data_IF_522479577708
#
_entry.id   IF_522479577708
#
_cell.length_a   1.000
_cell.length_b   1.000
_cell.length_c   1.000
_cell.angle_alpha   90.00
_cell.angle_beta   90.00
_cell.angle_gamma   90.00
#
_symmetry.space_group_name_H-M   'P 1'
#
loop_
_entity.id
_entity.type
_entity.pdbx_description
1 polymer ?
#
# COMPACT_ATOMS: atom_id res chain seq x y z
N UNK A 1 7.12 -4.72 -3.00
CA UNK A 1 8.65 -4.94 -3.57
C UNK A 1 7.93 -5.65 -5.14
N UNK A 2 8.99 -4.82 -6.31
CA UNK A 2 8.83 -5.23 -7.30
C UNK A 2 10.31 -6.29 -7.78
N UNK A 3 10.01 -7.35 -7.83
CA UNK A 3 11.06 -8.55 -8.30
C UNK A 3 11.27 -8.67 -9.83
N UNK A 4 12.64 -8.73 -10.35
CA UNK A 4 12.30 -8.95 -11.34
C UNK A 4 13.82 -10.08 -11.55
N UNK A 5 13.36 -11.20 -12.81
CA UNK A 5 14.51 -11.40 -12.74
C UNK A 5 14.90 -11.75 -14.01
N UNK A 6 16.25 -11.95 -13.93
CA UNK A 6 16.74 -11.65 -15.12
C UNK A 6 17.80 -12.59 -15.59
N UNK A 7 17.80 -13.51 -16.57
CA UNK A 7 18.02 -14.70 -16.68
C UNK A 7 19.80 -13.79 -17.27
N UNK A 8 20.75 -14.63 -16.66
CA UNK A 8 21.86 -14.86 -16.55
C UNK A 8 22.41 -15.38 -18.39
N UNK A 9 22.31 -14.54 -19.41
CA UNK A 9 23.03 -15.26 -20.35
C UNK A 9 24.44 -14.69 -20.50
N UNK A 10 24.94 -15.95 -20.27
CA UNK A 10 26.52 -15.49 -20.47
C UNK A 10 26.63 -17.59 -21.26
N UNK A 11 27.25 -17.51 -22.53
CA UNK A 11 27.63 -18.12 -23.18
C UNK A 11 26.64 -19.39 -23.58
N UNK A 12 26.11 -19.02 -24.53
CA UNK A 12 26.22 -20.24 -25.51
C UNK A 12 25.43 -21.56 -25.98
N UNK A 13 24.28 -21.49 -24.68
CA UNK A 13 23.50 -22.55 -24.22
C UNK A 13 22.54 -22.58 -24.88
N UNK A 14 22.11 -23.20 -26.01
CA UNK A 14 20.00 -23.48 -27.05
C UNK A 14 19.00 -23.44 -25.69
N UNK A 15 18.16 -21.96 -25.47
CA UNK A 15 17.25 -22.20 -24.82
C UNK A 15 15.96 -22.79 -25.25
N UNK A 16 16.21 -23.61 -25.97
CA UNK A 16 15.46 -24.10 -26.67
C UNK A 16 14.36 -25.37 -25.81
N UNK A 17 14.73 -25.36 -24.60
CA UNK A 17 14.11 -27.75 -23.70
C UNK A 17 12.86 -27.03 -22.47
N UNK A 18 12.94 -25.25 -22.58
CA UNK A 18 11.36 -25.23 -21.40
C UNK A 18 10.31 -25.81 -22.27
N UNK A 19 10.09 -26.78 -22.73
CA UNK A 19 8.80 -27.29 -23.59
C UNK A 19 7.78 -27.05 -22.32
N UNK A 20 6.70 -26.57 -22.17
CA UNK A 20 5.40 -26.69 -21.72
C UNK A 20 4.52 -27.87 -21.87
N UNK A 21 4.29 -28.50 -20.76
CA UNK A 21 3.88 -30.05 -21.12
C UNK A 21 2.28 -29.27 -21.06
N UNK A 22 1.94 -30.39 -22.31
CA UNK A 22 0.76 -30.31 -22.88
C UNK A 22 -0.78 -29.93 -21.85
N UNK A 23 -1.34 -28.99 -21.63
CA UNK A 23 -2.55 -28.82 -21.99
C UNK A 23 -3.53 -29.66 -21.24
N UNK A 24 -4.08 -29.66 -20.25
CA UNK A 24 -5.52 -30.37 -20.14
C UNK A 24 -6.48 -28.78 -19.15
N UNK A 25 -7.51 -28.74 -20.21
CA UNK A 25 -8.33 -27.65 -20.88
C UNK A 25 -9.44 -27.64 -19.46
N UNK A 26 -9.59 -27.10 -18.25
CA UNK A 26 -10.43 -26.84 -17.13
C UNK A 26 -10.03 -26.57 -15.93
N UNK A 27 -8.70 -26.68 -15.50
CA UNK A 27 -8.26 -26.38 -14.22
C UNK A 27 -7.55 -24.86 -14.28
N UNK A 28 -8.55 -24.37 -13.22
CA UNK A 28 -8.56 -22.57 -12.48
C UNK A 28 -7.10 -22.06 -13.07
N UNK A 29 -7.53 -20.50 -13.55
CA UNK A 29 -6.28 -19.71 -13.88
C UNK A 29 -5.52 -19.19 -12.83
N UNK A 30 -5.96 -19.65 -11.44
CA UNK A 30 -4.91 -19.62 -10.35
C UNK A 30 -3.91 -20.63 -9.92
N UNK A 31 -3.93 -21.94 -10.28
CA UNK A 31 -3.09 -22.84 -10.46
C UNK A 31 -2.40 -22.73 -11.61
N UNK A 32 -2.50 -22.33 -12.68
CA UNK A 32 -1.60 -22.20 -13.67
C UNK A 32 -0.77 -21.16 -13.44
N UNK A 33 -1.24 -19.79 -12.77
CA UNK A 33 -0.46 -18.33 -12.49
C UNK A 33 0.45 -18.88 -11.34
N UNK A 34 0.12 -19.81 -10.75
CA UNK A 34 0.78 -20.60 -9.44
C UNK A 34 1.54 -21.69 -10.16
N UNK A 35 1.80 -22.56 -10.63
CA UNK A 35 2.83 -23.44 -11.18
C UNK A 35 4.19 -22.05 -12.02
N UNK A 36 3.10 -21.25 -13.07
CA UNK A 36 4.59 -20.49 -14.10
C UNK A 36 4.95 -19.69 -12.83
N UNK A 37 4.58 -19.26 -11.48
CA UNK A 37 5.31 -18.75 -10.27
C UNK A 37 6.51 -19.54 -10.14
N UNK A 38 5.92 -20.97 -9.89
CA UNK A 38 6.79 -21.59 -9.28
C UNK A 38 8.09 -21.85 -10.20
N UNK A 39 7.80 -22.17 -11.13
CA UNK A 39 8.45 -22.62 -12.52
C UNK A 39 9.81 -21.30 -12.13
N UNK A 40 9.16 -19.99 -12.47
CA UNK A 40 10.13 -18.90 -12.80
C UNK A 40 10.92 -19.05 -11.47
N UNK A 41 10.36 -19.03 -9.98
CA UNK A 41 11.42 -18.85 -9.14
C UNK A 41 12.04 -20.50 -8.62
N UNK A 42 11.81 -21.45 -9.38
CA UNK A 42 12.87 -22.29 -9.63
C UNK A 42 13.92 -21.77 -10.36
N UNK A 43 13.89 -20.89 -10.73
CA UNK A 43 15.02 -20.65 -12.42
C UNK A 43 16.38 -19.82 -11.19
N UNK A 44 15.57 -18.77 -10.26
CA UNK A 44 16.06 -18.35 -9.45
C UNK A 44 17.01 -19.45 -8.32
N UNK A 45 16.60 -20.21 -8.00
CA UNK A 45 16.87 -21.23 -6.95
C UNK A 45 17.88 -21.97 -7.68
N UNK A 46 18.11 -22.67 -9.00
CA UNK A 46 18.77 -23.35 -8.95
C UNK A 46 19.93 -22.98 -10.05
N UNK A 47 20.33 -21.47 -9.91
CA UNK A 47 21.27 -20.58 -10.66
C UNK A 47 21.09 -20.32 -12.02
N UNK A 48 19.87 -20.50 -12.84
CA UNK A 48 19.56 -20.28 -14.18
C UNK A 48 19.08 -18.92 -14.43
N UNK A 49 18.64 -17.74 -12.97
CA UNK A 49 18.15 -16.30 -13.41
C UNK A 49 18.87 -15.59 -11.94
N UNK A 50 19.15 -14.63 -12.32
CA UNK A 50 19.59 -13.61 -11.11
C UNK A 50 18.33 -12.66 -10.64
N UNK A 51 17.86 -12.46 -9.40
CA UNK A 51 16.89 -12.07 -8.64
C UNK A 51 17.32 -10.65 -8.72
N UNK A 52 16.76 -9.34 -9.05
CA UNK A 52 16.96 -7.93 -8.83
C UNK A 52 15.68 -7.51 -8.08
N UNK A 53 15.88 -7.22 -6.92
CA UNK A 53 14.83 -6.64 -6.14
C UNK A 53 15.04 -5.03 -6.32
N UNK A 54 13.94 -4.63 -6.84
CA UNK A 54 13.57 -3.23 -7.50
C UNK A 54 12.73 -2.29 -6.04
N UNK A 55 13.43 -1.28 -5.65
CA UNK A 55 13.37 -0.74 -4.87
C UNK A 55 11.97 0.74 -5.60
N UNK A 56 10.87 1.31 -4.68
CA UNK A 56 10.64 1.95 -5.33
C UNK A 56 11.10 2.98 -5.80
N UNK A 57 10.10 3.98 -6.69
CA UNK A 57 11.25 5.09 -7.18
C UNK A 57 11.08 6.30 -6.22
N UNK A 58 11.68 7.29 -5.69
CA UNK A 58 12.17 8.58 -5.17
C UNK A 58 11.28 9.32 -5.95
N UNK A 59 10.90 10.36 -5.06
CA UNK A 59 10.68 11.67 -5.16
C UNK A 59 10.85 12.24 -6.43
N UNK A 60 12.18 12.40 -7.00
CA UNK A 60 12.18 12.37 -8.43
C UNK A 60 11.81 11.85 -9.59
N UNK A 61 12.18 11.10 -8.83
CA UNK A 61 12.20 9.62 -10.08
C UNK A 61 10.44 9.69 -9.97
N UNK A 62 9.22 9.57 -9.30
CA UNK A 62 7.65 9.81 -9.19
C UNK A 62 7.58 11.04 -10.46
N UNK A 63 8.19 12.13 -9.47
CA UNK A 63 7.94 13.57 -10.66
C UNK A 63 8.22 13.31 -11.98
N UNK A 64 9.30 12.90 -12.20
CA UNK A 64 9.97 12.27 -13.69
C UNK A 64 8.55 11.40 -14.53
N UNK A 65 8.17 10.26 -13.79
CA UNK A 65 7.34 9.31 -14.81
C UNK A 65 6.20 10.26 -14.64
N UNK A 66 5.45 11.04 -13.88
CA UNK A 66 4.30 12.00 -13.97
C UNK A 66 4.55 12.41 -15.34
N UNK A 67 5.53 13.25 -15.55
CA UNK A 67 5.76 14.05 -16.28
C UNK A 67 5.82 13.19 -17.55
N UNK A 68 6.40 11.95 -17.94
CA UNK A 68 6.95 11.28 -18.97
C UNK A 68 5.54 10.75 -19.35
N UNK A 69 4.48 10.83 -18.65
CA UNK A 69 3.14 10.12 -18.74
C UNK A 69 2.25 11.43 -19.18
N UNK A 70 1.98 12.63 -18.89
CA UNK A 70 1.22 13.59 -18.76
C UNK A 70 1.44 14.66 -19.76
N UNK A 71 2.79 14.44 -20.49
CA UNK A 71 3.17 14.84 -21.57
C UNK A 71 3.25 16.91 -21.10
N UNK A 72 2.31 17.15 -21.92
CA UNK A 72 2.08 18.68 -22.33
C UNK A 72 1.21 19.05 -21.02
N UNK A 73 0.39 18.29 -20.33
CA UNK A 73 -0.74 18.64 -19.49
C UNK A 73 0.06 18.63 -18.08
N UNK A 74 -0.19 19.74 -17.23
CA UNK A 74 0.90 20.27 -16.30
C UNK A 74 -0.34 19.74 -15.18
N UNK A 75 -0.06 18.74 -14.17
CA UNK A 75 -0.70 18.49 -12.82
C UNK A 75 -0.29 19.48 -11.77
N UNK A 76 -1.13 19.87 -10.69
CA UNK A 76 -0.65 20.86 -9.98
C UNK A 76 -0.01 20.01 -8.86
N UNK A 77 0.82 20.97 -7.67
CA UNK A 77 2.07 20.49 -7.32
C UNK A 77 0.97 19.54 -6.09
N UNK A 78 -0.05 20.14 -5.70
CA UNK A 78 -0.87 19.15 -4.42
C UNK A 78 -1.11 17.19 -5.13
N UNK A 79 -1.38 17.84 -6.59
CA UNK A 79 -2.18 16.22 -7.33
C UNK A 79 -1.12 15.52 -7.09
N UNK A 80 -0.10 16.07 -7.40
CA UNK A 80 1.64 15.47 -7.69
C UNK A 80 2.18 14.53 -6.08
N UNK A 81 2.38 15.55 -5.34
CA UNK A 81 2.46 15.08 -3.83
C UNK A 81 1.55 13.51 -3.52
N UNK A 82 -0.23 13.92 -3.64
CA UNK A 82 -1.10 12.93 -3.91
C UNK A 82 -0.63 11.61 -4.30
N UNK A 83 -0.12 11.76 -5.67
CA UNK A 83 0.14 10.46 -6.49
C UNK A 83 1.51 9.98 -5.63
N UNK A 84 2.21 10.85 -5.70
CA UNK A 84 3.68 9.97 -4.78
C UNK A 84 3.36 9.16 -3.14
N UNK A 85 2.23 10.20 -2.29
CA UNK A 85 2.03 9.21 -1.46
C UNK A 85 1.38 8.06 -1.67
N UNK A 86 0.46 8.06 -2.15
CA UNK A 86 -0.86 6.81 -2.53
C UNK A 86 0.11 5.85 -2.91
N UNK A 87 0.67 6.37 -4.04
CA UNK A 87 1.57 4.98 -4.78
C UNK A 87 2.57 4.55 -3.90
N UNK A 88 3.51 4.97 -3.16
CA UNK A 88 4.36 5.21 -2.25
C UNK A 88 5.79 4.94 -2.93
N UNK A 89 5.45 5.43 -4.58
CA UNK A 89 6.99 4.99 -5.13
C UNK A 89 6.91 3.88 -6.50
N UNK A 90 5.62 3.15 -6.16
CA UNK A 90 5.20 2.08 -7.21
C UNK A 90 5.29 2.00 -8.66
N UNK A 91 5.83 1.97 -9.68
CA UNK A 91 5.60 2.88 -10.77
C UNK A 91 4.29 1.98 -11.68
N UNK A 92 3.49 1.13 -11.46
CA UNK A 92 2.10 0.66 -11.87
C UNK A 92 1.82 1.54 -11.17
N UNK A 93 1.11 2.26 -9.74
CA UNK A 93 0.38 2.75 -8.89
C UNK A 93 0.66 4.31 -9.30
N UNK A 94 1.85 5.08 -9.61
CA UNK A 94 2.22 5.83 -10.42
C UNK A 94 1.38 5.82 -11.38
N UNK A 95 1.26 5.25 -12.19
CA UNK A 95 1.46 5.26 -13.51
C UNK A 95 -0.48 5.65 -13.46
N UNK A 96 -1.37 4.81 -12.78
CA UNK A 96 -2.59 4.50 -13.31
C UNK A 96 -3.15 6.07 -12.40
N UNK A 97 -2.49 6.32 -10.97
CA UNK A 97 -3.08 7.19 -10.37
C UNK A 97 -3.03 8.47 -11.23
N UNK A 98 -1.82 8.77 -12.38
CA UNK A 98 -1.89 10.00 -12.95
C UNK A 98 -2.67 9.73 -13.91
N UNK A 99 -2.86 8.65 -14.89
CA UNK A 99 -4.34 8.62 -15.81
C UNK A 99 -5.86 8.96 -15.05
N UNK A 100 -5.57 8.59 -13.29
CA UNK A 100 -7.18 8.76 -13.05
C UNK A 100 -6.77 10.51 -13.01
N UNK A 101 -5.78 11.31 -12.72
CA UNK A 101 -5.16 12.65 -12.38
C UNK A 101 -5.74 13.41 -13.40
N UNK A 102 -5.66 12.62 -14.83
CA UNK A 102 -5.63 13.62 -16.08
C UNK A 102 -7.27 13.09 -16.85
N UNK A 103 -7.42 12.14 -16.27
CA UNK A 103 -9.27 12.23 -16.17
C UNK A 103 -10.45 12.74 -15.61
N UNK A 104 -9.97 12.94 -14.59
CA UNK A 104 -11.04 13.78 -13.98
C UNK A 104 -10.43 15.21 -14.00
N UNK A 105 -11.53 16.21 -14.53
CA UNK A 105 -11.24 17.30 -15.46
C UNK A 105 -10.48 18.58 -14.41
N UNK A 106 -9.58 18.54 -13.85
CA UNK A 106 -8.51 19.46 -12.91
C UNK A 106 -9.26 19.73 -11.63
N UNK A 107 -10.44 19.80 -11.45
CA UNK A 107 -11.16 20.73 -10.66
C UNK A 107 -12.41 20.11 -9.69
N UNK A 108 -12.69 18.34 -10.00
CA UNK A 108 -13.24 17.65 -8.79
C UNK A 108 -13.09 17.21 -7.94
N UNK A 109 -11.66 17.02 -8.11
CA UNK A 109 -10.71 16.36 -7.25
C UNK A 109 -9.82 17.35 -6.43
N UNK A 110 -10.70 17.97 -5.90
CA UNK A 110 -9.88 19.06 -4.93
C UNK A 110 -8.57 18.44 -4.12
N UNK A 111 -7.79 18.61 -3.42
CA UNK A 111 -6.86 17.97 -2.11
C UNK A 111 -7.96 17.21 -1.56
N UNK A 112 -8.74 17.44 -0.90
CA UNK A 112 -9.99 16.23 -0.21
C UNK A 112 -9.91 15.10 -1.07
N UNK A 113 -10.00 15.31 -1.97
CA UNK A 113 -9.93 13.83 -2.97
C UNK A 113 -9.12 12.74 -2.65
N UNK A 114 -7.98 13.58 -1.86
CA UNK A 114 -7.12 12.14 -2.09
C UNK A 114 -7.06 12.16 -0.26
N UNK A 115 -7.33 12.59 0.89
CA UNK A 115 -7.63 12.14 2.12
C UNK A 115 -8.08 11.07 2.42
N UNK A 116 -7.31 10.40 3.27
CA UNK A 116 -7.73 9.26 3.71
C UNK A 116 -9.10 8.89 4.48
N UNK A 117 -10.37 8.15 4.48
CA UNK A 117 -10.45 7.62 3.88
C UNK A 117 -10.89 8.29 2.26
N UNK A 118 -10.27 8.03 1.53
CA UNK A 118 -10.98 8.78 -0.14
C UNK A 118 -12.40 9.24 -0.58
N UNK A 119 -13.11 10.40 -0.49
CA UNK A 119 -14.55 10.47 -0.85
C UNK A 119 -14.38 9.84 -2.52
N UNK A 120 -13.48 9.32 -3.17
CA UNK A 120 -14.17 8.40 -4.39
C UNK A 120 -13.23 7.44 -4.69
N UNK A 121 -13.92 6.20 -4.53
CA UNK A 121 -13.22 4.85 -4.67
C UNK A 121 -11.96 5.12 -5.90
N UNK A 122 -10.42 4.33 -5.57
CA UNK A 122 -10.03 4.37 -6.48
C UNK A 122 -10.35 3.66 -7.77
N UNK A 123 -9.92 3.58 -8.96
CA UNK A 123 -10.15 2.61 -10.25
C UNK A 123 -9.84 1.42 -10.16
N UNK A 124 -11.18 0.96 -10.42
CA UNK A 124 -11.07 -1.09 -10.55
C UNK A 124 -9.96 -1.19 -10.90
N UNK A 125 -9.11 -1.41 -11.53
CA UNK A 125 -7.93 -2.13 -11.69
C UNK A 125 -6.81 -1.78 -10.50
N UNK A 126 -7.06 -0.58 -9.84
CA UNK A 126 -5.96 -0.02 -8.38
C UNK A 126 -6.71 -0.95 -7.45
N UNK A 127 -7.80 -0.81 -7.49
CA UNK A 127 -8.47 -1.78 -6.50
C UNK A 127 -8.42 -2.96 -6.23
N UNK A 128 -8.77 -4.38 -7.64
CA UNK A 128 -8.30 -5.17 -7.92
C UNK A 128 -6.46 -5.80 -7.33
N UNK A 129 -6.04 -4.70 -7.79
CA UNK A 129 -4.81 -4.83 -7.13
C UNK A 129 -4.31 -4.68 -5.97
N UNK A 130 -5.29 -3.69 -5.70
CA UNK A 130 -4.44 -3.66 -3.94
C UNK A 130 -5.44 -5.04 -2.64
N UNK A 131 -6.59 -4.71 -3.58
CA UNK A 131 -7.81 -5.74 -2.53
C UNK A 131 -7.40 -7.53 -2.82
N UNK A 132 -6.68 -7.52 -3.38
CA UNK A 132 -5.69 -9.14 -3.53
C UNK A 132 -4.56 -9.10 -2.30
N UNK A 133 -4.20 -8.06 -1.79
CA UNK A 133 -2.82 -8.10 -0.77
C UNK A 133 -3.39 -8.07 0.34
N UNK A 134 -4.68 -7.51 0.36
CA UNK A 134 -5.46 -7.35 2.13
C UNK A 134 -6.04 -8.49 2.22
N UNK A 135 -6.62 -9.45 1.01
CA UNK A 135 -7.37 -10.32 0.98
C UNK A 135 -7.39 -11.36 2.02
N UNK A 136 -5.97 -11.90 2.53
CA UNK A 136 -5.56 -12.52 3.34
C UNK A 136 -5.14 -11.88 5.04
N UNK A 137 -5.77 -10.95 5.16
CA UNK A 137 -5.45 -10.55 6.39
C UNK A 137 -6.70 -10.68 7.19
N UNK A 138 -6.63 -10.68 8.65
CA UNK A 138 -8.27 -11.07 9.61
C UNK A 138 -8.48 -9.47 9.82
N UNK A 139 -10.35 -8.91 10.18
CA UNK A 139 -10.34 -8.25 10.66
C UNK A 139 -9.68 -6.98 11.58
N UNK A 140 -8.85 -7.96 11.98
CA UNK A 140 -8.38 -7.30 13.22
C UNK A 140 -7.02 -6.46 12.66
N UNK A 141 -6.30 -6.94 11.79
CA UNK A 141 -5.17 -6.77 10.21
C UNK A 141 -5.49 -5.32 9.76
N UNK A 142 -7.00 -5.74 8.99
CA UNK A 142 -7.49 -4.90 8.38
C UNK A 142 -7.77 -3.67 9.09
N UNK A 143 -8.32 -3.97 10.12
CA UNK A 143 -8.73 -2.31 11.27
C UNK A 143 -7.73 -1.96 11.95
N UNK A 144 -6.44 -2.19 12.03
CA UNK A 144 -5.30 -1.54 12.25
C UNK A 144 -4.69 -1.07 11.19
N UNK A 145 -4.85 -2.01 9.69
CA UNK A 145 -3.98 -0.67 8.48
C UNK A 145 -5.10 0.06 8.47
N UNK A 146 -6.59 0.52 8.75
CA UNK A 146 -6.86 1.63 8.50
C UNK A 146 -6.90 2.47 9.22
N UNK A 147 -6.57 2.24 10.45
CA UNK A 147 -6.52 3.43 11.87
C UNK A 147 -5.35 3.66 11.48
N UNK A 148 -4.00 2.96 11.49
CA UNK A 148 -2.76 3.29 10.95
C UNK A 148 -2.80 4.62 9.28
N UNK A 149 -3.47 4.65 8.98
CA UNK A 149 -3.55 5.41 7.27
C UNK A 149 -4.16 6.65 8.24
N UNK A 150 -5.72 6.33 8.94
CA UNK A 150 -5.92 7.54 9.54
C UNK A 150 -5.03 8.63 10.56
N UNK A 151 -3.92 7.41 11.19
CA UNK A 151 -3.41 8.58 11.80
C UNK A 151 -1.97 8.98 11.38
N UNK A 152 -1.79 8.40 10.23
CA UNK A 152 -1.22 9.30 9.09
C UNK A 152 0.39 9.02 9.93
N UNK A 153 1.24 8.43 10.33
CA UNK A 153 2.10 8.37 11.25
C UNK A 153 2.52 8.16 12.37
N UNK A 154 3.13 7.29 13.29
CA UNK A 154 3.42 6.88 14.47
C UNK A 154 4.67 6.25 14.39
N UNK A 155 5.45 6.53 15.67
CA UNK A 155 6.20 6.00 16.10
C UNK A 155 6.04 4.88 16.72
N UNK A 156 7.20 3.86 16.09
CA UNK A 156 7.13 2.51 15.77
C UNK A 156 7.04 1.98 16.93
N UNK A 157 7.59 2.11 17.97
CA UNK A 157 6.98 1.89 19.29
C UNK A 157 5.81 2.26 20.04
N UNK A 158 5.30 3.25 19.61
CA UNK A 158 4.30 3.75 20.76
C UNK A 158 2.76 3.37 19.51
N UNK A 159 3.17 2.97 17.79
CA UNK A 159 2.23 2.33 17.18
C UNK A 159 1.90 0.42 17.79
N UNK A 160 3.04 -0.06 18.23
CA UNK A 160 2.82 -1.56 19.05
C UNK A 160 2.48 -1.76 20.27
N UNK A 161 2.19 -0.35 20.55
CA UNK A 161 2.11 -0.40 22.49
C UNK A 161 0.02 -0.40 21.88
N UNK A 162 -0.18 0.39 20.64
CA UNK A 162 -1.55 1.08 20.42
C UNK A 162 -2.56 -0.68 19.73
N UNK A 163 -1.54 -1.34 19.10
CA UNK A 163 -1.68 -2.00 17.88
C UNK A 163 -1.97 -3.49 18.04
N UNK A 164 -0.33 -3.83 19.28
CA UNK A 164 0.02 -4.92 19.14
C UNK A 164 1.14 -5.38 18.19
N UNK A 165 2.18 -5.74 18.79
CA UNK A 165 3.43 -5.86 18.05
C UNK A 165 3.32 -7.03 16.90
N UNK A 166 2.45 -8.13 16.91
CA UNK A 166 2.38 -9.09 16.42
C UNK A 166 1.76 -8.97 14.51
N UNK A 167 0.66 -8.19 14.99
CA UNK A 167 -0.69 -7.73 14.14
C UNK A 167 0.84 -6.56 13.04
N UNK A 168 1.66 -5.65 13.87
CA UNK A 168 2.41 -4.85 13.27
C UNK A 168 3.66 -5.56 12.06
N UNK A 169 3.65 -6.82 13.10
CA UNK A 169 4.68 -7.46 12.17
C UNK A 169 4.56 -8.13 11.20
N UNK A 170 3.02 -8.40 11.03
CA UNK A 170 2.62 -9.51 9.64
C UNK A 170 2.36 -8.11 8.78
N UNK A 171 2.05 -7.01 9.39
CA UNK A 171 1.68 -5.55 8.28
C UNK A 171 3.09 -5.62 7.65
N UNK A 172 4.10 -5.18 8.42
CA UNK A 172 5.33 -4.93 7.83
C UNK A 172 5.87 -6.23 6.59
N UNK A 173 5.62 -7.11 6.91
CA UNK A 173 6.24 -8.46 6.56
C UNK A 173 5.48 -8.83 5.18
N UNK A 174 4.18 -7.99 4.99
CA UNK A 174 3.61 -8.12 3.79
C UNK A 174 3.34 -7.02 3.15
N UNK A 175 4.51 -5.64 3.56
CA UNK A 175 5.03 -4.51 3.10
C UNK A 175 3.73 -3.89 2.97
N UNK A 176 2.52 -3.66 3.73
CA UNK A 176 1.21 -2.99 3.81
C UNK A 176 1.78 -2.03 5.02
N UNK A 177 2.10 -1.78 5.78
CA UNK A 177 2.96 -0.89 6.42
C UNK A 177 4.57 -0.35 6.35
N UNK A 178 5.08 0.63 6.51
CA UNK A 178 6.55 0.95 6.22
C UNK A 178 7.25 1.42 7.82
N UNK A 179 8.11 1.41 8.00
CA UNK A 179 8.90 2.26 8.86
C UNK A 179 9.84 3.53 7.77
N UNK A 180 9.50 4.53 8.04
CA UNK A 180 10.40 5.47 7.61
C UNK A 180 11.26 6.53 8.64
N UNK A 181 11.86 7.08 7.88
CA UNK A 181 12.74 7.69 8.91
C UNK A 181 14.36 7.06 9.33
N UNK A 182 15.12 7.89 9.73
CA UNK A 182 16.58 7.26 10.33
C UNK A 182 16.38 7.09 11.66
N UNK A 183 16.37 8.43 12.50
CA UNK A 183 15.91 8.53 13.45
C UNK A 183 15.16 7.98 14.40
N UNK A 184 13.45 9.08 14.43
CA UNK A 184 12.23 8.49 14.55
C UNK A 184 11.70 7.41 14.08
N UNK A 185 11.77 6.10 14.12
CA UNK A 185 11.00 4.98 13.39
C UNK A 185 9.82 5.19 13.17
N UNK A 186 9.38 6.01 11.71
CA UNK A 186 7.83 6.85 11.81
C UNK A 186 7.42 5.31 11.28
N UNK A 187 5.99 4.60 11.50
CA UNK A 187 5.59 3.78 11.01
C UNK A 187 4.22 4.13 10.13
N UNK A 188 4.35 3.61 8.80
CA UNK A 188 3.04 4.54 8.20
C UNK A 188 2.29 3.22 6.94
N UNK A 189 1.12 3.61 6.93
CA UNK A 189 0.48 2.73 6.15
C UNK A 189 0.32 2.88 4.85
N UNK A 190 0.21 1.65 3.61
CA UNK A 190 -0.06 1.98 2.52
C UNK A 190 -1.49 2.09 2.23
N UNK A 191 -2.02 3.34 1.88
CA UNK A 191 -2.71 4.31 2.18
C UNK A 191 -4.08 3.64 0.89
N UNK A 192 -3.47 3.22 -0.32
CA UNK A 192 -4.71 2.47 -1.48
C UNK A 192 -4.60 1.03 -1.00
N UNK A 193 -3.52 0.13 -0.38
CA UNK A 193 -3.99 -0.83 0.29
C UNK A 193 -5.00 -1.01 2.03
N UNK A 194 -5.23 0.68 2.51
CA UNK A 194 -5.44 0.74 3.63
C UNK A 194 -7.45 0.64 3.32
N UNK A 195 -7.20 2.05 1.88
CA UNK A 195 -8.58 1.30 1.42
C UNK A 195 -9.07 0.37 1.16
N UNK A 196 -8.84 -0.57 0.26
CA UNK A 196 -9.29 -1.50 -0.03
C UNK A 196 -9.27 -2.46 0.93
N UNK A 197 -8.77 -2.13 2.09
CA UNK A 197 -9.07 -3.06 3.44
C UNK A 197 -10.27 -2.29 4.53
N UNK A 198 -10.33 -1.15 4.19
CA UNK A 198 -11.68 -0.19 4.57
C UNK A 198 -12.82 -0.79 4.15
N UNK A 199 -12.56 -1.28 2.79
CA UNK A 199 -13.92 -1.52 1.92
C UNK A 199 -14.44 -2.85 2.05
N UNK A 200 -13.65 -3.83 2.82
CA UNK A 200 -14.02 -5.33 3.27
C UNK A 200 -13.73 -5.73 4.53
N UNK A 201 -14.07 -4.42 5.48
CA UNK A 201 -13.79 -4.49 6.95
C UNK A 201 -15.15 -3.82 7.70
N UNK A 202 -16.11 -4.72 8.64
CA UNK A 202 -16.98 -4.54 9.20
C UNK A 202 -16.72 -2.96 9.74
N UNK A 203 -17.46 -1.87 9.44
CA UNK A 203 -17.21 -1.06 9.78
C UNK A 203 -17.61 -0.80 11.86
N UNK A 204 -17.88 -1.98 12.28
CA UNK A 204 -17.86 -2.09 13.86
C UNK A 204 -17.10 -2.56 14.55
N UNK A 205 -16.33 -3.18 13.55
CA UNK A 205 -14.77 -3.58 13.71
C UNK A 205 -13.69 -2.38 13.96
N UNK A 206 -13.99 -1.35 13.09
CA UNK A 206 -12.98 -0.49 13.10
C UNK A 206 -13.57 0.50 13.98
N UNK A 207 -14.66 0.88 13.92
CA UNK A 207 -15.00 1.66 15.32
C UNK A 207 -14.66 1.17 16.62
N UNK A 208 -14.55 -0.65 17.45
CA UNK A 208 -14.24 -1.00 18.33
C UNK A 208 -12.77 -0.57 18.56
N UNK A 209 -11.84 -0.72 17.93
CA UNK A 209 -10.62 -0.30 17.35
C UNK A 209 -10.34 1.21 17.83
N UNK A 210 -11.29 2.17 16.56
CA UNK A 210 -11.02 2.97 16.83
C UNK A 210 -11.52 4.09 18.33
N UNK A 211 -12.30 3.13 19.04
CA UNK A 211 -12.30 3.53 20.69
C UNK A 211 -11.33 3.38 21.12
N UNK A 212 -10.80 2.13 21.45
CA UNK A 212 -9.71 1.42 21.82
C UNK A 212 -8.35 2.69 21.94
N UNK A 213 -8.50 2.95 20.68
CA UNK A 213 -7.14 3.58 20.25
C UNK A 213 -7.18 4.92 20.79
N UNK A 214 -8.22 5.61 20.94
CA UNK A 214 -8.88 7.33 21.41
C UNK A 214 -8.71 6.95 23.00
N UNK A 215 -9.03 6.08 23.71
CA UNK A 215 -9.40 6.02 25.07
C UNK A 215 -7.50 5.66 25.82
N UNK A 216 -6.67 5.04 24.68
CA UNK A 216 -5.16 5.22 24.78
C UNK A 216 -4.81 6.00 24.69
N UNK A 217 -4.82 7.07 23.81
CA UNK A 217 -4.03 8.34 23.08
C UNK A 217 -4.90 9.31 24.34
N UNK A 218 -6.21 9.30 25.20
CA UNK A 218 -6.95 10.55 26.20
C UNK A 218 -5.63 10.05 27.34
N UNK A 219 -5.47 8.83 27.59
CA UNK A 219 -4.69 8.20 28.87
C UNK A 219 -3.19 8.91 28.40
N UNK A 220 -2.72 8.93 27.27
CA UNK A 220 -1.08 9.21 27.11
C UNK A 220 -1.21 10.70 27.47
N UNK A 221 -1.72 11.06 26.83
CA UNK A 221 -2.62 12.78 26.73
C UNK A 221 -2.47 13.08 28.45
N UNK A 222 -3.31 12.72 29.07
CA UNK A 222 -3.06 13.17 30.23
C UNK A 222 -1.88 12.86 31.29
N UNK A 223 -0.94 12.14 30.91
CA UNK A 223 0.28 11.63 31.26
C UNK A 223 1.32 12.62 30.52
N UNK A 224 1.17 13.89 29.81
CA UNK A 224 1.70 14.22 29.21
C UNK A 224 2.74 13.95 27.94
N UNK A 225 2.01 12.68 27.15
CA UNK A 225 2.64 12.77 26.23
C UNK A 225 2.06 14.12 24.92
N UNK A 226 2.89 14.21 24.23
CA UNK A 226 2.11 15.11 23.17
C UNK A 226 1.47 14.56 21.88
N UNK A 227 -0.09 14.95 21.80
CA UNK A 227 -0.77 14.41 20.46
C UNK A 227 -0.47 15.43 19.24
N UNK A 228 -0.07 14.69 18.11
CA UNK A 228 -0.08 15.32 16.66
C UNK A 228 -1.46 15.59 16.36
N UNK A 229 -1.77 16.61 15.38
CA UNK A 229 -2.76 16.96 14.77
C UNK A 229 -3.44 16.02 14.16
N UNK A 230 -3.27 14.64 14.00
CA UNK A 230 -4.25 13.53 12.92
C UNK A 230 -4.20 12.95 14.51
N UNK A 231 -3.92 12.90 15.17
CA UNK A 231 -4.70 11.78 16.55
C UNK A 231 -5.25 13.08 17.28
N UNK A 232 -5.38 14.41 17.68
CA UNK A 232 -6.23 15.23 17.82
C UNK A 232 -7.60 15.05 17.03
N UNK A 233 -7.24 15.12 15.51
CA UNK A 233 -8.77 15.07 14.90
C UNK A 233 -8.99 13.79 15.15
N UNK A 234 -8.29 12.65 14.88
CA UNK A 234 -9.33 11.08 15.61
C UNK A 234 -9.97 11.49 16.47
N UNK A 235 -9.41 11.69 17.66
CA UNK A 235 -10.47 11.83 19.06
C UNK A 235 -11.20 13.14 18.37
N UNK A 236 -10.99 14.27 18.18
CA UNK A 236 -12.14 15.06 17.88
C UNK A 236 -13.45 14.26 17.25
N UNK A 237 -12.86 13.83 16.14
CA UNK A 237 -14.09 13.10 15.07
C UNK A 237 -14.77 12.16 16.10
N UNK A 238 -14.05 11.38 16.60
CA UNK A 238 -15.06 10.12 17.47
C UNK A 238 -16.12 10.73 18.78
N UNK A 239 -15.39 12.08 19.17
CA UNK A 239 -16.25 12.52 20.08
C UNK A 239 -17.16 13.11 19.80
N UNK A 240 -17.19 13.64 18.18
CA UNK A 240 -18.50 14.28 17.64
C UNK A 240 -19.73 13.52 17.32
N UNK A 241 -19.05 11.52 16.48
CA UNK A 241 -19.90 10.87 16.19
C UNK A 241 -20.84 10.31 16.95
N UNK A 242 -20.38 10.82 18.36
CA UNK A 242 -21.28 9.52 19.70
C UNK A 242 -21.37 10.85 20.44
N UNK A 243 -22.20 11.98 19.95
CA UNK A 243 -22.78 13.17 20.63
C UNK A 243 -23.91 13.56 20.01
#
# INVERSE_FOLDING_TARGET
>A
RCTLLVTVDDTGGDARHLRARDLETGGDQAARTAQAAHEILGLWRNGYAERLDLSPLDPAEVDAMIDSIAGQVALDQATRVQIQRRSGGRPFLVRELTFEALESDGAERTVTGYAFPSPHAPRARILELVSSRVSMLDDDERSTLVLLARLDGVPYQRAARLFGETILRVLGARGLARVQGQGDRILRADLLEAEAALARTDPDAVDALTRRVVGSLLQEAAHGVPLNPKESLLIARTLTDHG
#
